data_IF_183211397354
#
_entry.id   IF_183211397354
#
_cell.length_a   1.000
_cell.length_b   1.000
_cell.length_c   1.000
_cell.angle_alpha   90.00
_cell.angle_beta   90.00
_cell.angle_gamma   90.00
#
_symmetry.space_group_name_H-M   'P 1'
#
loop_
_entity.id
_entity.type
_entity.pdbx_description
1 polymer ?
#
# COMPACT_ATOMS: atom_id res chain seq x y z
N UNK A 1 1.22 9.47 14.59
CA UNK A 1 0.60 8.74 13.26
C UNK A 1 1.69 7.37 13.21
N UNK A 2 1.42 6.56 12.50
CA UNK A 2 1.97 5.50 12.17
C UNK A 2 1.68 5.55 10.58
N UNK A 3 3.50 5.49 10.10
CA UNK A 3 3.20 5.30 8.22
C UNK A 3 3.84 4.38 8.02
N UNK A 4 3.33 4.07 6.94
CA UNK A 4 4.69 3.04 6.50
C UNK A 4 4.67 3.32 4.64
N UNK A 5 5.68 3.12 4.23
CA UNK A 5 6.03 3.78 2.81
C UNK A 5 6.59 1.96 2.32
N UNK A 6 5.76 2.05 1.19
CA UNK A 6 5.66 0.48 0.71
C UNK A 6 6.32 0.80 -0.61
N UNK A 7 7.56 0.18 -0.64
CA UNK A 7 7.89 -0.04 -1.84
C UNK A 7 8.06 -1.20 -2.37
N UNK A 8 7.37 -1.00 -4.15
CA UNK A 8 7.28 -1.94 -5.07
C UNK A 8 8.04 -1.91 -6.49
N UNK A 9 8.19 -3.08 -6.96
CA UNK A 9 8.84 -3.06 -8.52
C UNK A 9 8.27 -4.27 -8.68
N UNK A 10 7.35 -3.69 -9.71
CA UNK A 10 6.55 -4.69 -10.74
C UNK A 10 7.06 -5.03 -11.72
N UNK A 11 6.75 -6.48 -12.10
CA UNK A 11 7.64 -7.07 -13.63
C UNK A 11 6.70 -6.26 -14.34
N UNK A 12 7.36 -5.68 -15.81
CA UNK A 12 7.07 -4.75 -16.74
C UNK A 12 5.35 -5.47 -16.67
N UNK A 13 5.12 -6.56 -17.39
CA UNK A 13 4.08 -6.92 -18.12
C UNK A 13 2.86 -7.06 -17.03
N UNK A 14 3.28 -7.01 -15.98
CA UNK A 14 1.85 -6.78 -14.78
C UNK A 14 2.01 -5.51 -14.29
N UNK A 15 2.51 -4.37 -14.89
CA UNK A 15 1.98 -3.24 -14.60
C UNK A 15 0.44 -2.64 -14.22
N UNK A 16 -0.56 -2.94 -15.59
CA UNK A 16 -1.61 -2.79 -15.45
C UNK A 16 -2.50 -3.84 -14.51
N UNK A 17 -2.62 -4.80 -14.46
CA UNK A 17 -3.03 -5.84 -13.20
C UNK A 17 -2.24 -5.35 -11.73
N UNK A 18 -1.04 -4.82 -11.80
CA UNK A 18 -1.12 -5.07 -10.05
C UNK A 18 -1.70 -3.28 -10.59
N UNK A 19 -2.08 -2.37 -10.50
CA UNK A 19 -2.65 -1.23 -10.54
C UNK A 19 -4.01 -1.31 -10.54
N UNK A 20 -4.77 -2.17 -11.21
CA UNK A 20 -5.98 -2.86 -10.76
C UNK A 20 -6.42 -3.30 -9.47
N UNK A 21 -5.39 -4.23 -8.92
CA UNK A 21 -5.42 -4.85 -7.72
C UNK A 21 -5.71 -3.62 -6.91
N UNK A 22 -4.43 -2.80 -6.88
CA UNK A 22 -4.18 -2.37 -6.29
C UNK A 22 -5.18 -0.93 -5.76
N UNK A 23 -6.18 -0.68 -6.87
CA UNK A 23 -7.26 0.29 -7.14
C UNK A 23 -8.10 -0.69 -5.78
N UNK A 24 -8.43 -1.65 -5.77
CA UNK A 24 -9.22 -2.28 -4.96
C UNK A 24 -9.41 -2.31 -3.47
N UNK A 25 -7.87 -2.51 -3.33
CA UNK A 25 -6.99 -2.34 -1.85
C UNK A 25 -7.47 -0.95 -1.49
N UNK A 26 -6.91 0.15 -2.53
CA UNK A 26 -6.93 1.19 -1.79
C UNK A 26 -8.59 1.94 -1.66
N UNK A 27 -9.63 1.69 -2.32
CA UNK A 27 -10.89 1.89 -1.95
C UNK A 27 -11.33 1.17 -0.88
N UNK A 28 -10.92 -0.41 -0.56
CA UNK A 28 -11.40 -1.05 0.98
C UNK A 28 -10.89 -0.05 2.03
N UNK A 29 -9.17 0.15 1.70
CA UNK A 29 -8.36 0.62 3.12
C UNK A 29 -8.78 2.02 3.38
N UNK A 30 -9.42 2.85 2.57
CA UNK A 30 -9.61 4.30 2.82
C UNK A 30 -10.83 4.04 3.97
N UNK A 31 -11.72 3.17 3.75
CA UNK A 31 -12.69 3.37 4.20
C UNK A 31 -12.38 2.81 5.98
N UNK A 32 -11.36 2.18 5.93
CA UNK A 32 -11.11 1.71 7.70
C UNK A 32 -11.29 2.60 8.65
N UNK A 33 -11.85 2.46 10.03
CA UNK A 33 -11.96 3.78 10.63
C UNK A 33 -10.97 3.85 11.01
N UNK A 34 -9.04 3.66 11.31
CA UNK A 34 -8.27 3.89 11.51
C UNK A 34 -7.22 4.29 10.49
N UNK A 35 -7.99 4.44 9.13
CA UNK A 35 -6.71 5.19 8.14
C UNK A 35 -7.15 6.53 7.85
N UNK A 36 -6.09 7.03 7.58
CA UNK A 36 -5.87 8.78 7.45
C UNK A 36 -5.61 8.80 5.85
N UNK A 37 -4.79 7.76 5.51
CA UNK A 37 -4.47 8.16 4.23
C UNK A 37 -3.87 7.17 3.73
N UNK A 38 -4.23 6.48 2.20
CA UNK A 38 -3.75 5.50 1.94
C UNK A 38 -3.67 5.82 -0.23
N UNK A 39 -2.18 6.46 -0.35
CA UNK A 39 -2.14 6.91 -1.52
C UNK A 39 -1.23 5.81 -2.66
N UNK A 40 -1.42 6.09 -3.82
CA UNK A 40 -0.64 4.74 -4.36
C UNK A 40 0.14 5.88 -5.79
N UNK A 41 1.19 5.84 -5.39
CA UNK A 41 2.07 6.91 -6.48
C UNK A 41 3.07 5.89 -7.36
N UNK A 42 3.27 6.20 -8.67
CA UNK A 42 3.47 5.69 -9.57
C UNK A 42 4.54 6.37 -10.03
N UNK A 43 6.11 5.64 -10.22
CA UNK A 43 7.61 6.78 -10.49
C UNK A 43 7.53 7.18 -12.02
N UNK A 44 7.50 8.37 -12.11
CA UNK A 44 6.80 8.66 -13.42
C UNK A 44 8.39 8.16 -14.82
N UNK A 45 9.35 8.15 -14.59
CA UNK A 45 10.61 8.05 -15.05
C UNK A 45 10.72 6.52 -15.21
N UNK A 46 10.02 5.55 -14.40
CA UNK A 46 9.86 4.21 -14.49
C UNK A 46 8.56 3.58 -13.75
N UNK A 47 7.61 3.30 -14.74
CA UNK A 47 5.99 2.92 -15.13
C UNK A 47 5.71 1.91 -14.43
N UNK A 48 7.03 0.78 -13.67
CA UNK A 48 7.20 -0.65 -12.96
C UNK A 48 7.40 -0.32 -11.59
N UNK A 49 7.95 0.85 -11.34
CA UNK A 49 8.05 1.28 -9.63
C UNK A 49 7.05 2.07 -9.07
N UNK A 50 6.34 1.56 -8.05
CA UNK A 50 5.37 2.22 -7.26
C UNK A 50 5.57 2.43 -5.82
N UNK A 51 4.90 3.45 -4.52
CA UNK A 51 5.29 3.72 -3.70
C UNK A 51 3.98 3.50 -3.02
N UNK A 52 3.35 2.88 -2.12
CA UNK A 52 2.14 3.20 -1.47
C UNK A 52 2.35 3.88 0.08
N UNK A 53 1.77 5.23 0.26
CA UNK A 53 1.82 5.74 1.23
C UNK A 53 0.40 5.15 1.74
N UNK A 54 0.96 4.78 3.35
CA UNK A 54 -0.27 4.28 4.34
C UNK A 54 0.32 5.26 5.46
N UNK A 55 -1.03 5.68 5.95
CA UNK A 55 -1.12 6.54 7.12
C UNK A 55 -2.42 5.51 8.05
N UNK A 56 -2.19 5.44 9.18
CA UNK A 56 -2.90 5.08 10.07
C UNK A 56 -2.56 5.64 11.46
N UNK A 57 -4.25 5.93 11.98
CA UNK A 57 -4.27 6.95 13.68
C UNK A 57 -3.05 6.54 14.45
N UNK A 58 -2.68 4.54 14.59
CA UNK A 58 -1.70 3.80 15.20
C UNK A 58 -1.53 2.49 15.01
N UNK A 59 -0.73 1.92 15.39
CA UNK A 59 0.23 0.86 14.97
C UNK A 59 -0.83 -0.23 15.17
N UNK A 60 -1.73 0.16 15.98
CA UNK A 60 -2.96 -1.03 16.16
C UNK A 60 -3.53 -1.48 14.87
N UNK A 61 -3.81 -0.06 14.85
CA UNK A 61 -4.86 0.42 13.43
C UNK A 61 -4.54 0.10 12.00
N UNK A 62 -2.91 0.40 12.08
CA UNK A 62 -1.84 -0.56 10.82
C UNK A 62 -2.08 -2.18 10.86
N UNK A 63 -1.76 -2.75 12.13
CA UNK A 63 -2.09 -3.91 12.06
C UNK A 63 -3.38 -4.66 11.75
N UNK A 64 -4.44 -4.15 12.05
CA UNK A 64 -5.62 -4.36 11.72
C UNK A 64 -5.73 -4.48 10.06
N UNK A 65 -5.21 -3.04 9.51
CA UNK A 65 -5.29 -3.32 7.96
C UNK A 65 -5.08 -4.73 7.39
N UNK A 66 -4.39 -5.51 8.20
CA UNK A 66 -3.22 -6.51 7.26
C UNK A 66 -4.26 -7.97 7.82
N UNK A 67 -5.49 -7.49 8.91
CA UNK A 67 -6.28 -8.61 8.78
C UNK A 67 -7.09 -8.37 7.42
N UNK A 68 -7.78 -7.17 7.19
CA UNK A 68 -8.57 -7.05 6.40
C UNK A 68 -8.89 -8.06 5.11
N UNK A 69 -10.12 -8.40 4.37
CA UNK A 69 -10.54 -9.02 3.41
C UNK A 69 -9.52 -8.51 2.13
N UNK A 70 -9.74 -6.75 2.21
CA UNK A 70 -9.16 -6.38 0.81
C UNK A 70 -7.67 -6.61 0.64
N UNK A 71 -7.22 -6.41 1.91
CA UNK A 71 -5.41 -6.29 1.91
C UNK A 71 -5.04 -7.77 1.96
N UNK A 72 -6.22 -9.11 2.36
CA UNK A 72 -5.54 -10.29 2.41
C UNK A 72 -5.66 -10.88 0.63
N UNK A 73 -6.50 -10.82 0.16
CA UNK A 73 -6.87 -10.73 -1.39
C UNK A 73 -6.06 -10.04 -2.30
N UNK A 74 -5.44 -8.62 -2.34
CA UNK A 74 -4.56 -7.83 -2.63
C UNK A 74 -2.95 -8.53 -2.64
N UNK A 75 -2.78 -9.15 -1.81
CA UNK A 75 -1.35 -9.62 -1.11
C UNK A 75 -1.41 -10.82 -2.26
N UNK A 76 -2.58 -11.64 -1.94
CA UNK A 76 -2.07 -12.56 -2.70
C UNK A 76 -2.37 -12.27 -3.88
N UNK A 77 -2.90 -11.47 -4.59
CA UNK A 77 -2.83 -11.31 -6.25
C UNK A 77 -1.87 -11.08 -6.86
N UNK A 78 -1.15 -9.79 -5.89
CA UNK A 78 0.13 -9.79 -6.36
C UNK A 78 1.26 -10.34 -5.66
N UNK A 79 1.75 -11.64 -5.58
CA UNK A 79 2.14 -12.01 -4.65
C UNK A 79 3.29 -12.47 -6.31
N UNK A 80 2.56 -12.68 -7.13
CA UNK A 80 3.20 -12.92 -8.33
C UNK A 80 3.61 -12.20 -9.61
N UNK A 81 3.33 -11.02 -9.38
CA UNK A 81 3.69 -9.63 -9.46
C UNK A 81 4.96 -9.16 -9.51
N UNK A 82 5.46 -9.07 -8.51
CA UNK A 82 6.56 -8.82 -7.94
C UNK A 82 7.87 -9.14 -8.87
N UNK A 83 8.67 -7.90 -9.47
CA UNK A 83 9.77 -8.17 -9.86
C UNK A 83 10.84 -8.23 -8.89
N UNK A 84 10.97 -8.57 -7.67
CA UNK A 84 11.54 -7.99 -6.73
C UNK A 84 10.66 -7.86 -5.07
N UNK A 85 11.38 -8.41 -3.66
CA UNK A 85 10.45 -8.59 -2.70
C UNK A 85 9.90 -6.93 -2.45
N UNK A 86 8.82 -6.90 -2.33
CA UNK A 86 8.24 -5.74 -1.65
C UNK A 86 8.65 -5.06 -0.26
N UNK A 87 8.89 -4.09 0.11
CA UNK A 87 9.41 -3.40 1.39
C UNK A 87 8.44 -2.32 1.92
N UNK A 88 8.38 -3.17 3.21
CA UNK A 88 7.29 -1.99 3.77
C UNK A 88 8.28 -1.24 4.87
N UNK A 89 8.66 0.30 4.94
CA UNK A 89 9.40 0.56 5.98
C UNK A 89 8.72 1.85 7.19
N UNK A 90 8.34 1.41 8.19
CA UNK A 90 7.46 2.02 9.44
C UNK A 90 8.18 3.27 9.28
N UNK A 91 7.29 4.61 9.82
CA UNK A 91 7.55 5.76 10.13
C UNK A 91 6.71 6.44 11.37
N UNK A 92 7.32 6.96 11.74
CA UNK A 92 6.02 7.96 12.87
C UNK A 92 5.84 8.86 12.24
N UNK A 93 4.62 9.27 11.94
CA UNK A 93 4.35 10.53 11.66
C UNK A 93 4.22 11.48 12.60
N UNK A 94 5.11 12.93 12.82
CA UNK A 94 5.10 14.04 13.31
C UNK A 94 4.65 15.38 12.90
N UNK A 95 3.74 15.45 11.64
CA UNK A 95 3.50 16.72 11.18
C UNK A 95 2.48 15.94 10.00
N UNK A 96 1.40 16.11 9.64
CA UNK A 96 0.66 16.72 10.62
C UNK A 96 0.38 16.13 11.95
N UNK A 97 -0.19 16.65 12.72
CA UNK A 97 -0.61 16.01 13.52
C UNK A 97 -1.31 15.16 14.09
N UNK A 98 -3.00 15.49 13.01
CA UNK A 98 -4.09 14.22 12.93
C UNK A 98 -4.58 14.92 11.81
#
# INVERSE_FOLDING_TARGET
>A
MHVTLVHVKVKPERVEDFIAATRANHEGSVREPGNRRFDVLQDPADPSRFLLYEVYASEADATAHKQTAHYLAWRDAVAEMMAEPRQGVPWRGLFPED
#
